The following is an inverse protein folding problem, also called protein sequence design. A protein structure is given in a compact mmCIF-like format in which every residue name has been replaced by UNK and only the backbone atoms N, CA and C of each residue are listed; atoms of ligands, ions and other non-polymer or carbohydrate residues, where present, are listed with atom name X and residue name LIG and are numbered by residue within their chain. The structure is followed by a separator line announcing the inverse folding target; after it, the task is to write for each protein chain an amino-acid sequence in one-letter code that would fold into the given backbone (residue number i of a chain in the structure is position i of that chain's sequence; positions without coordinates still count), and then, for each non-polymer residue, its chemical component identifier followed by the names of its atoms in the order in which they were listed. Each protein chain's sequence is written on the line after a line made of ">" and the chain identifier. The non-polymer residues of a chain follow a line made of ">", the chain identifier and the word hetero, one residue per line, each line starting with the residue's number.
data_IF_700209486126
#
_entry.id   IF_700209486126
#
_cell.length_a   1.000
_cell.length_b   1.000
_cell.length_c   1.000
_cell.angle_alpha   90.00
_cell.angle_beta   90.00
_cell.angle_gamma   90.00
#
_symmetry.space_group_name_H-M   'P 1'
#
loop_
_entity.id
_entity.type
_entity.pdbx_description
1 polymer ?
#
# COMPACT_ATOMS: atom_id res chain seq x y z
N UNK A 1 3.81 16.90 -3.30
CA UNK A 1 4.79 16.15 -3.46
C UNK A 1 5.89 16.66 -3.24
N UNK A 2 6.07 17.56 -2.17
CA UNK A 2 7.42 18.10 -1.40
C UNK A 2 7.55 17.69 0.27
N UNK A 3 6.18 17.37 0.75
CA UNK A 3 5.99 17.34 2.14
C UNK A 3 6.60 16.04 2.38
N UNK A 4 6.25 14.81 1.37
CA UNK A 4 6.70 13.71 2.43
C UNK A 4 8.19 13.28 2.23
N UNK A 5 8.92 14.09 1.60
CA UNK A 5 10.71 13.95 1.31
C UNK A 5 11.57 15.21 2.13
N UNK A 6 10.80 16.04 1.86
CA UNK A 6 11.58 17.29 1.89
C UNK A 6 12.25 18.08 2.87
N UNK A 7 11.73 17.98 4.36
CA UNK A 7 11.70 19.02 5.80
C UNK A 7 12.53 18.02 6.51
N UNK A 8 11.90 16.98 6.65
CA UNK A 8 12.24 16.02 7.91
C UNK A 8 13.70 14.92 8.02
N UNK A 9 13.47 14.48 7.01
CA UNK A 9 14.16 13.09 6.77
C UNK A 9 15.73 13.52 5.91
N UNK A 10 15.52 14.32 5.33
CA UNK A 10 16.82 14.54 4.39
C UNK A 10 18.35 15.09 5.72
N UNK A 11 18.58 15.63 6.57
CA UNK A 11 19.83 16.17 7.37
C UNK A 11 19.86 14.12 8.47
N UNK A 12 18.79 13.80 8.97
CA UNK A 12 18.95 12.47 9.64
C UNK A 12 19.32 11.17 8.92
N UNK A 13 18.37 10.59 7.86
CA UNK A 13 19.14 9.60 6.65
C UNK A 13 20.10 9.40 6.55
N UNK A 14 20.67 10.87 6.07
CA UNK A 14 22.21 11.11 5.30
C UNK A 14 23.12 10.58 6.28
N UNK A 15 23.44 10.36 7.72
CA UNK A 15 24.20 9.44 8.60
C UNK A 15 23.81 8.46 8.99
N UNK A 16 22.88 7.47 8.60
CA UNK A 16 22.89 6.23 9.14
C UNK A 16 23.44 5.48 7.90
N UNK A 17 24.02 4.22 8.12
CA UNK A 17 24.72 3.79 6.95
C UNK A 17 23.57 2.36 7.62
N UNK A 18 23.67 1.59 6.39
CA UNK A 18 22.81 0.40 6.49
C UNK A 18 23.16 -0.79 7.21
N UNK A 19 22.68 -0.91 8.40
CA UNK A 19 23.67 -2.23 9.11
C UNK A 19 23.66 -3.32 8.64
N UNK A 20 24.40 -3.98 8.42
CA UNK A 20 24.38 -5.34 7.70
C UNK A 20 23.22 -6.16 8.49
N UNK A 21 22.84 -7.05 7.65
CA UNK A 21 21.66 -7.70 8.48
C UNK A 21 20.69 -7.14 9.48
N UNK A 22 20.22 -5.96 9.11
CA UNK A 22 19.20 -5.03 9.75
C UNK A 22 17.71 -5.44 8.74
N UNK A 23 16.85 -4.63 9.75
CA UNK A 23 15.49 -4.71 8.75
C UNK A 23 15.34 -3.88 7.68
N UNK A 24 15.97 -2.84 7.81
CA UNK A 24 16.08 -1.86 6.98
C UNK A 24 16.93 -2.28 5.79
N UNK A 25 17.64 -2.86 6.03
CA UNK A 25 18.83 -3.73 4.62
C UNK A 25 17.76 -5.27 3.70
N UNK A 26 17.00 -5.38 4.91
CA UNK A 26 16.28 -6.35 4.14
C UNK A 26 15.19 -6.27 3.48
N UNK A 27 14.71 -5.01 3.91
CA UNK A 27 13.26 -3.64 3.11
C UNK A 27 14.22 -3.44 1.83
N UNK A 28 15.20 -2.74 1.76
CA UNK A 28 15.71 -2.25 0.45
C UNK A 28 16.27 -3.58 -0.78
N UNK A 29 16.51 -4.55 -0.09
CA UNK A 29 16.94 -5.72 -0.82
C UNK A 29 15.53 -6.07 -1.38
N UNK A 30 14.66 -6.49 -0.52
CA UNK A 30 13.51 -6.57 -1.39
C UNK A 30 13.13 -5.40 -1.89
N UNK A 31 12.94 -4.38 -1.97
CA UNK A 31 12.11 -3.34 -2.47
C UNK A 31 13.30 -3.24 -4.30
N UNK A 32 14.36 -3.44 -3.90
CA UNK A 32 15.01 -3.65 -4.83
C UNK A 32 15.46 -4.47 -5.99
N UNK A 33 14.95 -5.70 -5.28
CA UNK A 33 14.97 -6.71 -5.95
C UNK A 33 13.68 -7.24 -7.20
N UNK A 34 12.62 -6.88 -5.85
CA UNK A 34 11.24 -7.32 -6.64
C UNK A 34 10.30 -6.37 -7.00
N UNK A 35 10.59 -5.71 -6.46
CA UNK A 35 9.85 -4.18 -7.00
C UNK A 35 10.56 -3.74 -8.46
N UNK A 36 12.06 -2.92 -8.34
CA UNK A 36 12.60 -2.35 -8.78
C UNK A 36 13.39 -3.45 -10.27
N UNK A 37 13.08 -4.93 -10.35
CA UNK A 37 13.69 -6.02 -10.42
C UNK A 37 15.49 -5.89 -10.82
N UNK A 38 16.45 -5.25 -9.60
CA UNK A 38 17.74 -5.33 -10.15
C UNK A 38 18.14 -6.18 -9.01
N UNK A 39 19.54 -6.37 -9.77
CA UNK A 39 20.15 -7.66 -9.60
C UNK A 39 21.07 -7.21 -7.87
N UNK A 40 21.25 -8.00 -7.40
CA UNK A 40 21.62 -7.53 -5.99
C UNK A 40 22.87 -6.86 -5.31
N UNK A 41 23.66 -6.70 -6.59
CA UNK A 41 25.03 -6.60 -7.07
C UNK A 41 25.00 -5.04 -7.00
N UNK A 42 23.82 -4.90 -7.59
CA UNK A 42 23.24 -2.84 -8.44
C UNK A 42 22.57 -2.39 -7.26
N UNK A 43 22.73 -3.36 -5.59
CA UNK A 43 21.51 -2.28 -4.50
C UNK A 43 22.87 -1.62 -3.84
N UNK A 44 22.34 -0.09 -3.46
CA UNK A 44 22.71 1.36 -3.07
C UNK A 44 23.63 0.08 -1.89
N UNK A 45 24.55 0.33 -1.42
CA UNK A 45 25.44 -0.12 -0.05
C UNK A 45 25.04 1.46 0.73
N UNK A 46 24.72 2.28 0.96
CA UNK A 46 24.64 3.40 1.54
C UNK A 46 22.91 3.81 1.51
N UNK A 47 22.49 4.57 2.78
CA UNK A 47 21.02 5.14 2.87
C UNK A 47 21.07 6.02 1.92
N UNK A 48 22.07 6.74 1.64
CA UNK A 48 21.95 8.17 0.74
C UNK A 48 21.90 7.72 -0.09
N UNK A 49 22.67 7.27 -0.83
CA UNK A 49 22.78 6.39 -2.37
C UNK A 49 21.46 5.36 -2.63
N UNK A 50 20.57 4.93 -2.09
CA UNK A 50 18.82 4.58 -2.04
C UNK A 50 18.55 5.74 -2.07
N UNK A 51 18.58 6.95 -1.16
CA UNK A 51 17.69 8.18 -0.89
C UNK A 51 18.09 8.40 -2.64
N UNK A 52 18.98 8.53 -2.99
CA UNK A 52 19.30 9.29 -3.96
C UNK A 52 18.64 8.83 -5.39
N UNK A 53 18.83 7.69 -5.44
CA UNK A 53 18.50 6.88 -6.58
C UNK A 53 16.72 6.97 -6.68
N UNK A 54 16.09 6.83 -5.26
CA UNK A 54 14.60 7.10 -5.23
C UNK A 54 14.30 8.49 -5.55
N UNK A 55 15.11 9.69 -5.14
CA UNK A 55 14.73 11.07 -5.65
C UNK A 55 14.40 11.19 -7.07
N UNK A 56 15.61 10.48 -8.00
CA UNK A 56 15.67 10.40 -9.31
C UNK A 56 14.49 10.10 -9.85
N UNK A 57 13.91 9.00 -8.98
CA UNK A 57 12.67 7.75 -9.54
C UNK A 57 11.84 9.07 -10.16
N UNK A 58 11.46 9.92 -8.03
CA UNK A 58 10.34 9.97 -8.07
C UNK A 58 9.91 11.03 -9.07
N UNK A 59 11.00 12.25 -9.22
CA UNK A 59 11.24 13.66 -9.69
C UNK A 59 11.53 13.36 -11.09
N UNK A 60 12.00 12.97 -11.67
CA UNK A 60 12.90 12.84 -13.01
C UNK A 60 12.46 11.51 -13.85
N UNK A 61 11.69 10.54 -13.41
CA UNK A 61 11.09 9.39 -14.34
C UNK A 61 9.57 9.03 -14.16
N UNK A 62 9.29 8.62 -13.04
CA UNK A 62 7.91 8.21 -12.30
C UNK A 62 6.68 9.29 -13.10
N UNK A 63 5.60 8.56 -13.61
CA UNK A 63 4.41 8.73 -13.48
C UNK A 63 3.38 8.90 -12.13
N UNK A 64 2.28 9.44 -12.15
CA UNK A 64 2.13 9.93 -11.04
C UNK A 64 1.59 8.54 -10.24
N UNK A 65 1.12 7.59 -11.42
CA UNK A 65 0.46 6.28 -11.12
C UNK A 65 1.73 5.26 -10.64
N UNK A 66 3.15 5.62 -11.04
CA UNK A 66 4.23 4.71 -10.80
C UNK A 66 4.70 5.40 -9.22
N UNK A 67 4.87 6.55 -8.92
CA UNK A 67 4.82 6.98 -7.30
C UNK A 67 3.65 5.92 -6.35
N UNK A 68 2.58 5.73 -7.00
CA UNK A 68 1.65 5.28 -6.11
C UNK A 68 1.51 3.76 -6.31
N UNK A 69 2.32 3.29 -7.30
CA UNK A 69 2.82 1.50 -7.18
C UNK A 69 3.59 1.67 -6.34
N UNK A 70 5.02 2.52 -6.02
CA UNK A 70 5.64 2.21 -5.51
C UNK A 70 5.38 2.24 -4.01
N UNK A 71 4.77 3.49 -3.89
CA UNK A 71 4.00 3.35 -2.20
C UNK A 71 3.78 2.07 -1.86
N UNK A 72 2.59 1.25 -2.20
CA UNK A 72 1.92 0.27 -2.04
C UNK A 72 3.26 -0.89 -2.36
N UNK A 73 3.95 -1.04 -2.54
CA UNK A 73 5.55 -2.10 -2.38
C UNK A 73 6.06 -1.55 -1.18
N UNK A 74 6.44 -0.74 -1.04
CA UNK A 74 6.94 0.16 0.52
C UNK A 74 6.00 -0.61 1.57
N UNK A 75 4.67 -0.78 1.37
CA UNK A 75 3.77 -1.38 2.14
C UNK A 75 4.00 -2.31 2.76
N UNK A 76 4.08 -3.01 1.37
CA UNK A 76 4.08 -4.75 0.72
C UNK A 76 5.13 -5.10 1.90
N UNK A 77 6.06 -4.35 1.57
CA UNK A 77 7.81 -5.04 2.15
C UNK A 77 8.30 -4.16 3.44
N UNK A 78 7.04 -3.48 4.17
CA UNK A 78 7.38 -2.85 5.00
C UNK A 78 8.14 -3.29 6.28
N UNK A 79 8.77 -3.12 6.75
CA UNK A 79 10.00 -4.48 7.83
C UNK A 79 9.33 -4.34 9.27
N UNK A 80 8.31 -3.90 9.78
CA UNK A 80 8.29 -3.56 10.74
C UNK A 80 6.57 -4.02 11.15
N UNK A 81 6.39 -5.07 11.22
CA UNK A 81 4.86 -5.14 11.17
C UNK A 81 4.03 -4.58 12.44
N UNK A 82 4.35 -3.99 13.40
CA UNK A 82 3.98 -3.63 14.41
C UNK A 82 3.72 -1.99 14.54
N UNK A 83 4.46 -1.52 13.03
CA UNK A 83 4.68 0.08 12.95
C UNK A 83 4.02 0.29 11.62
N UNK A 84 3.41 -0.98 10.83
CA UNK A 84 2.83 -0.70 9.29
C UNK A 84 2.00 0.30 9.35
N UNK A 85 0.94 0.15 10.43
CA UNK A 85 -0.68 1.25 10.76
C UNK A 85 -0.22 2.22 10.89
N UNK A 86 1.08 2.54 11.80
CA UNK A 86 1.49 4.15 11.76
C UNK A 86 2.00 4.54 10.28
N UNK A 87 2.44 3.73 9.90
CA UNK A 87 2.82 4.14 8.79
C UNK A 87 2.21 4.48 7.37
N UNK A 88 0.65 3.53 7.88
CA UNK A 88 -0.34 3.83 6.81
C UNK A 88 -1.09 4.99 6.86
N UNK A 89 -1.50 5.28 8.87
CA UNK A 89 -1.92 6.48 9.00
C UNK A 89 -0.94 7.87 8.12
N UNK A 90 0.46 7.74 8.64
CA UNK A 90 0.97 9.08 8.15
C UNK A 90 0.99 9.37 6.69
N UNK A 91 1.03 8.07 6.02
CA UNK A 91 0.55 8.43 4.08
C UNK A 91 -0.65 8.90 3.75
N UNK A 92 -1.54 8.42 4.50
CA UNK A 92 -3.13 8.89 4.78
C UNK A 92 -3.07 10.39 5.37
N UNK A 93 -2.87 10.91 5.95
CA UNK A 93 -2.74 12.09 6.56
C UNK A 93 -1.96 13.08 5.34
N UNK A 94 -0.88 12.36 4.84
CA UNK A 94 0.18 13.04 3.75
C UNK A 94 -1.02 13.33 2.56
N UNK A 95 -1.62 11.91 2.14
CA UNK A 95 -2.88 12.15 0.94
C UNK A 95 -3.67 13.22 1.34
N UNK A 96 -4.65 13.45 2.45
CA UNK A 96 -5.34 14.25 2.87
C UNK A 96 -4.69 15.86 2.91
N UNK A 97 -3.52 15.57 3.11
CA UNK A 97 -3.14 17.28 3.38
C UNK A 97 -2.78 18.13 2.10
N UNK A 98 -2.08 17.27 1.27
CA UNK A 98 -2.04 17.11 -0.34
C UNK A 98 -3.26 17.51 -1.41
N UNK A 99 -4.65 16.98 -0.63
CA UNK A 99 -5.69 16.77 -1.17
C UNK A 99 -5.92 15.97 -2.55
N UNK A 100 -5.33 14.69 -2.32
CA UNK A 100 -5.17 13.32 -3.02
C UNK A 100 -6.76 13.03 -2.92
N UNK A 101 -7.12 12.67 -4.28
CA UNK A 101 -8.27 11.95 -4.76
C UNK A 101 -7.88 10.22 -4.12
N UNK A 102 -6.86 10.23 -3.48
CA UNK A 102 -6.36 8.52 -3.03
C UNK A 102 -6.42 8.62 -1.91
N UNK A 103 -6.64 7.07 -1.04
CA UNK A 103 -6.70 7.11 0.55
C UNK A 103 -6.09 5.38 0.08
N UNK A 104 -5.22 4.96 1.20
CA UNK A 104 -4.86 3.92 1.72
C UNK A 104 -5.68 3.11 2.47
N UNK A 105 -6.37 2.00 2.30
CA UNK A 105 -7.16 1.20 2.54
C UNK A 105 -7.27 -0.05 2.43
N UNK A 106 -6.91 -0.94 3.30
CA UNK A 106 -6.62 -2.42 3.15
C UNK A 106 -4.76 -2.37 2.52
N UNK A 107 -4.41 -1.75 2.52
CA UNK A 107 -3.21 -1.83 1.82
C UNK A 107 -2.79 -1.78 0.88
N UNK A 108 -3.88 -0.94 0.17
CA UNK A 108 -3.99 -0.54 -1.03
C UNK A 108 -4.14 1.10 -1.33
N UNK A 109 -3.86 1.81 -2.27
CA UNK A 109 -4.37 3.11 -2.50
C UNK A 109 -5.34 3.33 -3.67
N UNK A 110 -6.29 3.52 -3.01
CA UNK A 110 -7.85 3.81 -3.52
C UNK A 110 -8.43 4.92 -4.25
N UNK A 111 -9.00 4.98 -5.13
CA UNK A 111 -9.63 6.53 -5.27
C UNK A 111 -10.85 6.69 -4.30
N UNK A 112 -10.69 6.76 -2.95
CA UNK A 112 -11.69 6.64 -1.81
C UNK A 112 -11.28 7.79 -1.57
N UNK A 113 -12.24 8.87 -1.48
CA UNK A 113 -11.85 9.89 0.18
C UNK A 113 -12.89 10.19 1.23
N UNK A 114 -14.30 9.54 0.62
CA UNK A 114 -15.51 10.00 1.59
C UNK A 114 -15.15 9.29 2.86
N UNK A 115 -14.93 9.72 3.82
CA UNK A 115 -14.39 9.06 5.51
C UNK A 115 -15.49 7.90 5.77
N UNK A 116 -16.94 8.08 5.84
CA UNK A 116 -18.11 6.80 5.41
C UNK A 116 -17.95 5.46 4.52
N UNK A 117 -17.54 6.19 3.56
CA UNK A 117 -16.93 5.31 3.10
C UNK A 117 -15.25 4.09 3.07
N UNK A 118 -14.67 4.76 3.28
CA UNK A 118 -13.48 4.03 3.91
C UNK A 118 -13.74 3.29 5.02
N UNK A 119 -14.46 4.30 6.44
CA UNK A 119 -14.79 3.41 7.67
C UNK A 119 -15.49 2.32 6.99
N UNK A 120 -16.70 2.25 6.10
CA UNK A 120 -17.51 1.01 5.86
C UNK A 120 -17.01 -0.05 5.46
N UNK A 121 -15.50 0.19 4.22
CA UNK A 121 -15.17 -1.06 3.69
C UNK A 121 -14.27 -1.35 4.65
N UNK A 122 -13.36 -0.83 5.71
CA UNK A 122 -12.56 -1.23 6.44
C UNK A 122 -13.13 -2.22 7.83
N UNK A 123 -14.59 -1.78 7.84
CA UNK A 123 -15.16 -2.62 8.96
C UNK A 123 -15.89 -3.52 8.27
N UNK A 124 -16.19 -3.80 7.06
CA UNK A 124 -16.77 -5.32 6.45
C UNK A 124 -15.56 -6.13 5.69
N UNK A 125 -14.40 -5.36 5.84
CA UNK A 125 -13.21 -6.03 5.71
C UNK A 125 -12.58 -6.89 6.90
N UNK A 126 -12.70 -6.27 7.57
CA UNK A 126 -12.63 -7.03 9.52
C UNK A 126 -13.64 -7.52 10.03
N UNK A 127 -14.65 -7.55 10.06
CA UNK A 127 -16.07 -8.49 10.30
C UNK A 127 -15.83 -9.92 9.51
N UNK A 128 -15.34 -10.02 8.22
CA UNK A 128 -15.34 -11.10 7.46
C UNK A 128 -14.11 -12.26 7.74
N UNK A 129 -13.16 -10.99 8.30
CA UNK A 129 -11.85 -12.02 8.93
C UNK A 129 -12.14 -13.44 9.11
N UNK A 130 -13.46 -14.03 9.85
CA UNK A 130 -13.65 -15.22 10.11
C UNK A 130 -14.04 -16.17 8.43
N UNK A 131 -14.50 -15.47 8.22
CA UNK A 131 -14.82 -15.92 6.65
C UNK A 131 -13.99 -15.54 5.05
N UNK A 132 -13.18 -16.50 5.13
CA UNK A 132 -11.80 -16.65 4.05
C UNK A 132 -12.24 -16.27 2.81
N UNK A 133 -13.11 -16.96 2.51
CA UNK A 133 -13.88 -17.02 1.47
C UNK A 133 -14.71 -14.96 0.46
N UNK A 134 -15.18 -14.79 2.08
CA UNK A 134 -16.00 -13.61 1.94
C UNK A 134 -14.74 -12.81 1.77
N UNK A 135 -14.02 -12.78 2.62
CA UNK A 135 -12.82 -12.17 2.56
C UNK A 135 -11.86 -11.63 1.16
N UNK A 136 -11.60 -13.51 0.81
CA UNK A 136 -11.22 -13.20 -0.47
C UNK A 136 -11.71 -12.35 -1.37
N UNK A 137 -13.09 -12.15 -1.60
CA UNK A 137 -14.19 -11.43 -2.71
C UNK A 137 -13.77 -10.16 -2.59
N UNK A 138 -13.95 -9.85 -0.99
CA UNK A 138 -13.39 -7.95 -0.88
C UNK A 138 -12.60 -7.57 -1.38
N UNK A 139 -11.30 -8.58 -0.75
CA UNK A 139 -9.98 -8.08 -0.90
C UNK A 139 -10.05 -7.75 -2.61
N UNK A 140 -10.13 -8.70 -3.62
CA UNK A 140 -10.03 -9.05 -4.66
C UNK A 140 -11.11 -7.97 -5.76
N UNK A 141 -12.27 -7.45 -5.12
CA UNK A 141 -12.87 -6.41 -5.54
C UNK A 141 -12.29 -5.08 -5.17
N UNK A 142 -11.71 -4.96 -4.13
CA UNK A 142 -10.85 -3.35 -3.88
C UNK A 142 -9.63 -3.18 -4.76
N UNK A 143 -9.20 -4.23 -4.74
CA UNK A 143 -7.80 -4.68 -6.20
C UNK A 143 -8.24 -4.30 -7.41
N UNK A 144 -9.56 -4.66 -7.44
CA UNK A 144 -10.35 -4.70 -9.26
C UNK A 144 -10.52 -3.09 -9.10
N UNK A 145 -10.53 -2.42 -8.31
CA UNK A 145 -11.63 -1.29 -8.39
C UNK A 145 -10.12 -0.11 -8.35
N UNK A 146 -9.16 -0.35 -7.44
CA UNK A 146 -7.65 0.61 -7.65
C UNK A 146 -6.76 0.43 -8.47
N UNK A 147 -6.75 -0.33 -9.96
CA UNK A 147 -6.09 -0.45 -10.71
C UNK A 147 -5.88 1.07 -10.95
N UNK A 148 -4.78 1.65 -11.23
CA UNK A 148 -4.94 2.99 -11.52
C UNK A 148 -4.81 3.26 -13.19
N UNK A 149 -4.31 2.30 -13.91
CA UNK A 149 -4.27 2.40 -15.16
C UNK A 149 -5.24 2.07 -15.74
N UNK A 150 -6.10 0.38 -15.46
CA UNK A 150 -7.16 -0.34 -16.13
C UNK A 150 -7.77 -0.77 -15.09
N UNK A 151 -8.66 0.03 -13.85
CA UNK A 151 -9.61 0.24 -12.86
C UNK A 151 -10.97 -1.18 -13.75
N UNK A 152 -11.05 -2.22 -13.44
CA UNK A 152 -12.22 -2.92 -13.49
C UNK A 152 -13.31 -3.07 -12.64
N UNK A 153 -13.87 -1.78 -12.84
CA UNK A 153 -15.48 -1.60 -12.01
C UNK A 153 -16.33 -2.66 -12.04
N UNK A 154 -16.36 -3.06 -13.04
CA UNK A 154 -17.31 -4.37 -13.56
C UNK A 154 -16.98 -5.83 -12.71
N UNK A 155 -16.23 -5.81 -12.77
CA UNK A 155 -15.76 -6.80 -12.32
C UNK A 155 -15.53 -6.89 -10.29
N UNK A 156 -14.96 -5.65 -10.03
CA UNK A 156 -15.29 -5.17 -8.86
C UNK A 156 -16.55 -5.25 -8.05
N UNK A 157 -17.93 -4.66 -8.97
CA UNK A 157 -19.23 -5.03 -8.26
C UNK A 157 -19.11 -6.39 -8.55
N UNK A 158 -19.26 -6.60 -9.04
CA UNK A 158 -19.59 -9.17 -9.13
C UNK A 158 -18.77 -9.21 -7.66
N UNK A 159 -17.19 -9.17 -7.63
CA UNK A 159 -17.04 -9.64 -6.52
C UNK A 159 -17.57 -9.36 -5.00
N UNK A 160 -17.91 -7.52 -5.25
CA UNK A 160 -18.63 -7.27 -4.21
C UNK A 160 -19.99 -7.97 -3.76
N UNK A 161 -20.53 -8.27 -4.93
CA UNK A 161 -21.53 -8.85 -5.25
C UNK A 161 -21.70 -10.68 -4.49
N UNK A 162 -20.87 -11.00 -4.87
CA UNK A 162 -20.14 -12.70 -4.28
C UNK A 162 -19.91 -12.79 -2.64
N UNK A 163 -19.01 -11.39 -2.66
CA UNK A 163 -19.17 -11.92 -0.96
C UNK A 163 -20.34 -11.42 0.01
N UNK A 164 -21.26 -10.24 -1.02
CA UNK A 164 -22.69 -10.66 0.03
C UNK A 164 -23.29 -11.96 -0.02
N UNK A 165 -23.35 -12.83 -0.85
CA UNK A 165 -24.14 -13.95 -1.33
C UNK A 165 -23.35 -15.13 -0.37
N UNK A 166 -22.08 -14.50 -0.15
CA UNK A 166 -21.28 -15.74 0.35
C UNK A 166 -21.59 -15.37 1.89
N UNK A 167 -22.14 -14.40 2.92
CA UNK A 167 -22.49 -13.97 3.84
C UNK A 167 -23.62 -14.87 4.04
N UNK A 168 -24.73 -14.41 3.33
CA UNK A 168 -25.68 -15.03 3.31
C UNK A 168 -26.18 -16.11 3.18
N UNK A 169 -25.47 -17.07 2.71
CA UNK A 169 -25.52 -18.40 2.76
C UNK A 169 -24.92 -18.96 4.03
N UNK A 170 -24.08 -17.64 4.61
CA UNK A 170 -23.45 -18.53 6.08
C UNK A 170 -24.10 -18.38 7.33
N UNK A 171 -25.02 -17.02 7.14
CA UNK A 171 -26.40 -17.08 8.06
C UNK A 171 -27.07 -17.80 7.99
N UNK A 172 -27.70 -18.39 6.63
CA UNK A 172 -29.18 -19.38 6.47
C UNK A 172 -28.87 -20.67 6.94
N UNK A 173 -27.45 -20.66 6.36
CA UNK A 173 -26.62 -22.17 7.29
C UNK A 173 -26.51 -22.34 9.09
N UNK A 174 -26.51 -21.35 9.42
CA UNK A 174 -26.50 -21.03 10.80
C UNK A 174 -27.87 -21.03 11.30
N UNK A 175 -28.83 -20.73 11.20
CA UNK A 175 -30.40 -20.68 11.54
C UNK A 175 -30.97 -22.52 11.16
N UNK A 176 -30.44 -23.15 10.57
CA UNK A 176 -31.05 -24.46 10.45
C UNK A 176 -29.66 -24.98 11.24
#
# INVERSE_FOLDING_TARGET
>A
SECIFNEYSRPYLARINIIPGSNLESFFKLLFHRYFKKRIDQIPYSIESTIAEIDTLFFKTYKWYEIYNFIEACIEYFPFDEKKEDFIILLNDCLEIENSAYRVINYQITPITSEQEIQSIEQAIENTNPYSGVQQHLNQALKLMSDRQNPDYRNSIKESISALEGICKIIANKEN
#
